data_IF_321787393630
#
_entry.id   IF_321787393630
#
_cell.length_a   1.000
_cell.length_b   1.000
_cell.length_c   1.000
_cell.angle_alpha   90.00
_cell.angle_beta   90.00
_cell.angle_gamma   90.00
#
_symmetry.space_group_name_H-M   'P 1'
#
loop_
_entity.id
_entity.type
_entity.pdbx_description
1 polymer ?
#
# COMPACT_ATOMS: atom_id res chain seq x y z
N UNK A 1 -7.73 13.89 11.32
CA UNK A 1 -7.00 14.56 10.62
C UNK A 1 -5.74 14.10 10.04
N UNK A 2 -5.42 13.60 8.70
CA UNK A 2 -4.52 12.43 8.23
C UNK A 2 -3.01 13.71 7.98
N UNK A 3 -1.76 12.84 8.69
CA UNK A 3 -0.85 13.61 8.48
C UNK A 3 0.40 12.70 7.83
N UNK A 4 0.43 12.41 6.53
CA UNK A 4 1.91 12.61 5.70
C UNK A 4 1.55 13.17 4.48
N UNK A 5 2.53 14.42 4.46
CA UNK A 5 2.86 15.58 3.26
C UNK A 5 3.11 14.81 1.80
N UNK A 6 3.07 14.85 1.07
CA UNK A 6 2.96 15.03 -0.40
C UNK A 6 1.66 15.58 -1.29
N UNK A 7 1.91 16.32 -2.28
CA UNK A 7 0.24 16.63 -2.84
C UNK A 7 -0.37 15.39 -3.55
N UNK A 8 -0.58 13.95 -3.41
CA UNK A 8 -1.34 13.15 -3.96
C UNK A 8 -2.78 13.74 -4.68
N UNK A 9 -3.01 13.84 -5.93
CA UNK A 9 -4.08 14.48 -6.52
C UNK A 9 -5.32 13.03 -6.67
N UNK A 10 -4.70 12.10 -5.97
CA UNK A 10 -5.46 10.70 -6.19
C UNK A 10 -5.28 10.13 -4.81
N UNK A 11 -6.04 8.47 -4.30
CA UNK A 11 -5.97 8.11 -3.46
C UNK A 11 -6.65 6.62 -3.83
N UNK A 12 -6.18 5.46 -3.45
CA UNK A 12 -6.85 4.30 -3.10
C UNK A 12 -7.47 4.08 -1.90
N UNK A 13 -8.91 3.87 -1.89
CA UNK A 13 -9.88 4.18 -1.20
C UNK A 13 -9.25 2.39 -0.40
N UNK A 14 -8.75 1.47 -1.10
CA UNK A 14 -8.65 0.57 -0.39
C UNK A 14 -8.01 0.50 0.56
N UNK A 15 -6.73 1.11 0.89
CA UNK A 15 -5.75 1.74 2.01
C UNK A 15 -6.72 1.28 3.07
N UNK A 16 -7.22 2.81 3.07
CA UNK A 16 -8.20 3.08 4.32
C UNK A 16 -9.08 1.81 4.96
N UNK A 17 -9.87 1.18 3.68
CA UNK A 17 -11.00 -0.09 4.42
C UNK A 17 -9.97 -1.45 4.78
N UNK A 18 -8.61 -1.62 4.11
CA UNK A 18 -7.97 -2.82 4.39
C UNK A 18 -7.19 -2.29 5.48
N UNK A 19 -6.74 -0.79 5.95
CA UNK A 19 -6.04 -0.58 7.26
C UNK A 19 -7.14 -0.84 8.91
N UNK A 20 -8.56 -0.53 8.33
CA UNK A 20 -9.99 -0.48 9.24
C UNK A 20 -9.72 -2.14 9.55
N UNK A 21 -9.68 -2.98 8.68
CA UNK A 21 -10.21 -4.51 8.65
C UNK A 21 -8.50 -5.15 9.75
N UNK A 22 -7.67 -4.24 9.27
CA UNK A 22 -6.45 -5.09 9.77
C UNK A 22 -6.20 -4.70 11.21
N UNK A 23 -6.90 -3.65 11.35
CA UNK A 23 -7.21 -3.08 13.16
C UNK A 23 -8.33 -4.17 13.74
N UNK A 24 -9.24 -4.02 12.82
CA UNK A 24 -10.12 -5.11 13.41
C UNK A 24 -10.09 -6.29 13.73
N UNK A 25 -9.11 -7.08 12.97
CA UNK A 25 -8.61 -8.31 13.64
C UNK A 25 -7.52 -8.76 14.34
N UNK A 26 -6.63 -7.64 14.44
CA UNK A 26 -5.34 -7.51 15.18
C UNK A 26 -5.71 -7.29 16.68
N UNK A 27 -6.67 -6.87 17.56
CA UNK A 27 -7.46 -6.48 18.55
C UNK A 27 -8.21 -7.71 18.77
N UNK A 28 -8.41 -8.94 17.82
CA UNK A 28 -8.76 -9.92 18.39
C UNK A 28 -8.02 -11.01 18.35
N UNK A 29 -6.46 -10.85 18.42
CA UNK A 29 -5.58 -11.64 18.61
C UNK A 29 -4.96 -11.90 20.01
N UNK A 30 -4.88 -12.80 20.33
CA UNK A 30 -4.03 -13.04 21.85
C UNK A 30 -2.88 -11.79 22.14
N UNK A 31 -2.61 -11.01 22.35
CA UNK A 31 -1.56 -9.81 23.07
C UNK A 31 -0.21 -10.81 22.33
N UNK A 32 -0.10 -11.73 22.89
CA UNK A 32 1.39 -12.05 22.55
C UNK A 32 1.65 -12.75 21.53
N UNK A 33 0.79 -12.80 20.19
CA UNK A 33 1.13 -12.68 18.89
C UNK A 33 0.76 -11.46 17.98
N UNK A 34 -0.19 -10.76 18.44
CA UNK A 34 -0.37 -9.15 18.14
C UNK A 34 1.08 -8.47 18.08
N UNK A 35 1.80 -8.48 19.35
CA UNK A 35 3.26 -7.89 19.26
C UNK A 35 4.25 -8.37 18.17
N UNK A 36 3.88 -9.29 17.55
CA UNK A 36 5.08 -9.87 16.69
C UNK A 36 4.65 -9.47 15.92
N UNK A 37 3.22 -9.34 15.23
CA UNK A 37 2.61 -9.15 13.89
C UNK A 37 3.17 -7.66 13.60
N UNK A 38 3.84 -7.14 12.11
CA UNK A 38 4.22 -5.83 11.22
C UNK A 38 3.07 -5.84 10.85
N UNK A 39 2.26 -4.37 11.16
CA UNK A 39 0.80 -4.13 10.66
C UNK A 39 1.01 -3.79 9.25
N UNK A 40 2.16 -3.42 8.29
CA UNK A 40 2.48 -2.86 7.19
C UNK A 40 2.69 -3.74 6.41
N UNK A 41 3.36 -5.31 7.00
CA UNK A 41 3.43 -5.78 6.17
C UNK A 41 2.22 -7.07 6.05
N UNK A 42 1.05 -6.68 6.52
CA UNK A 42 0.24 -7.40 6.37
C UNK A 42 -0.55 -6.51 5.60
N UNK A 43 -0.90 -5.11 5.83
CA UNK A 43 -1.77 -4.52 4.74
C UNK A 43 -1.01 -4.64 3.71
N UNK A 44 0.40 -4.26 3.14
CA UNK A 44 1.14 -4.32 2.19
C UNK A 44 0.17 -5.75 1.81
N UNK A 45 0.82 -6.53 1.93
CA UNK A 45 0.31 -7.93 1.59
C UNK A 45 -1.41 -8.40 1.21
N UNK A 46 -1.75 -7.74 1.46
CA UNK A 46 -3.50 -7.59 1.04
C UNK A 46 -4.08 -6.64 0.12
N UNK A 47 -3.41 -5.42 0.25
CA UNK A 47 -3.58 -4.41 -0.41
C UNK A 47 -3.16 -5.01 -2.30
N UNK A 48 -1.79 -5.83 -2.59
CA UNK A 48 -1.35 -6.75 -3.50
C UNK A 48 -1.96 -7.65 -4.17
N UNK A 49 -3.53 -8.47 -3.35
CA UNK A 49 -4.28 -8.90 -3.68
C UNK A 49 -5.75 -8.28 -3.66
N UNK A 50 -5.87 -7.19 -3.69
CA UNK A 50 -7.13 -6.87 -3.59
C UNK A 50 -7.25 -5.61 -4.96
N UNK A 51 -8.22 -5.79 -5.39
CA UNK A 51 -8.50 -4.66 -7.05
C UNK A 51 -8.28 -3.55 -6.49
N UNK A 52 -7.44 -2.25 -6.94
CA UNK A 52 -7.15 -1.04 -6.48
C UNK A 52 -8.41 -0.24 -7.03
N UNK A 53 -8.56 0.42 -5.91
CA UNK A 53 -10.35 1.74 -6.09
C UNK A 53 -9.49 2.99 -5.98
N UNK A 54 -9.29 3.62 -7.11
CA UNK A 54 -8.06 4.97 -7.21
C UNK A 54 -9.73 5.26 -7.19
N UNK A 55 -9.46 6.86 -6.27
CA UNK A 55 -10.34 7.93 -6.48
C UNK A 55 -9.43 9.67 -6.55
N UNK A 56 -9.62 10.07 -8.02
CA UNK A 56 -9.07 11.84 -7.86
C UNK A 56 -10.10 12.68 -7.19
N UNK A 57 -10.92 12.84 -7.42
CA UNK A 57 -12.49 13.39 -6.96
C UNK A 57 -13.18 13.14 -5.49
N UNK A 58 -13.71 13.97 -5.35
CA UNK A 58 -14.71 14.01 -3.26
C UNK A 58 -15.23 12.56 -4.17
N UNK A 59 -16.24 13.01 -4.93
CA UNK A 59 -17.45 12.41 -5.71
C UNK A 59 -16.66 10.71 -5.83
N UNK A 60 -15.88 10.64 -6.56
CA UNK A 60 -15.32 9.55 -6.93
C UNK A 60 -14.59 8.49 -5.05
N UNK A 61 -14.23 9.41 -4.39
CA UNK A 61 -14.02 8.87 -3.38
C UNK A 61 -15.01 8.31 -2.62
N UNK A 62 -16.17 9.10 -2.53
CA UNK A 62 -17.39 8.32 -2.29
C UNK A 62 -17.68 7.26 -2.86
N UNK A 63 -17.92 7.07 -3.97
CA UNK A 63 -18.68 6.44 -4.86
C UNK A 63 -17.55 4.63 -4.31
N UNK A 64 -16.35 5.11 -4.68
CA UNK A 64 -15.60 4.06 -4.60
C UNK A 64 -15.68 3.54 -3.01
N UNK A 65 -15.49 3.97 -1.99
CA UNK A 65 -15.90 3.84 -0.60
C UNK A 65 -17.07 2.75 -0.80
N UNK A 66 -18.04 3.62 -1.23
CA UNK A 66 -19.44 2.49 -1.17
C UNK A 66 -19.37 1.57 -2.06
N UNK A 67 -18.79 1.00 -2.74
CA UNK A 67 -18.19 0.12 -3.90
C UNK A 67 -17.35 -0.72 -2.99
N UNK A 68 -16.60 -0.05 -2.22
CA UNK A 68 -15.80 -1.04 -1.29
C UNK A 68 -16.89 -1.86 -0.33
N UNK A 69 -17.15 -0.78 0.43
CA UNK A 69 -18.40 -1.61 1.46
C UNK A 69 -19.25 -2.75 1.19
N UNK A 70 -19.99 -2.45 -0.28
CA UNK A 70 -21.07 -3.30 -0.58
C UNK A 70 -20.48 -4.22 -1.03
N UNK A 71 -20.01 -4.57 -2.42
CA UNK A 71 -18.71 -5.25 -3.29
C UNK A 71 -17.62 -6.19 -2.74
N UNK A 72 -16.91 -5.29 -1.76
CA UNK A 72 -15.67 -5.85 -1.75
C UNK A 72 -15.63 -6.60 0.14
N UNK A 73 -16.10 -6.16 0.90
CA UNK A 73 -16.24 -6.08 2.51
C UNK A 73 -15.68 -7.31 2.62
N UNK A 74 -16.28 -8.49 2.27
CA UNK A 74 -16.20 -10.14 2.32
C UNK A 74 -14.72 -10.22 1.77
N UNK A 75 -14.60 -9.77 0.95
CA UNK A 75 -12.91 -10.03 0.16
C UNK A 75 -12.12 -9.84 1.26
N UNK A 76 -11.95 -8.41 1.41
CA UNK A 76 -11.37 -7.52 2.78
C UNK A 76 -10.75 -8.60 3.54
N UNK A 77 -12.13 -8.94 4.02
CA UNK A 77 -12.02 -9.74 5.27
C UNK A 77 -11.23 -10.82 5.46
N UNK A 78 -11.61 -11.91 4.30
CA UNK A 78 -11.01 -13.22 4.07
C UNK A 78 -9.10 -13.06 3.28
N UNK A 79 -8.87 -12.02 2.96
CA UNK A 79 -7.54 -11.63 2.26
C UNK A 79 -6.92 -10.83 3.36
N UNK A 80 -7.58 -9.83 4.52
CA UNK A 80 -6.53 -9.61 5.57
C UNK A 80 -6.36 -10.88 6.61
N UNK A 81 -7.56 -11.86 6.78
CA UNK A 81 -7.03 -12.42 7.67
C UNK A 81 -5.84 -13.93 6.55
N UNK A 82 -5.88 -14.09 5.64
CA UNK A 82 -4.82 -14.87 4.61
C UNK A 82 -3.50 -13.82 5.28
N UNK A 83 -3.33 -12.53 4.58
CA UNK A 83 -2.37 -11.82 5.00
C UNK A 83 -1.73 -12.21 6.37
N UNK A 84 -2.24 -11.87 7.26
CA UNK A 84 -2.16 -12.48 8.83
C UNK A 84 -1.13 -14.17 8.97
N UNK A 85 -1.89 -14.96 8.30
CA UNK A 85 -1.31 -16.49 8.34
C UNK A 85 -0.14 -16.32 7.45
N UNK A 86 -0.30 -15.91 6.50
CA UNK A 86 1.05 -15.41 5.90
C UNK A 86 2.56 -15.13 6.60
N UNK A 87 2.49 -13.51 6.66
CA UNK A 87 2.81 -12.86 7.95
C UNK A 87 3.67 -13.73 9.07
N UNK A 88 2.27 -14.31 9.73
CA UNK A 88 3.09 -15.12 10.65
C UNK A 88 3.82 -16.43 10.44
N UNK A 89 3.55 -16.95 8.77
CA UNK A 89 4.71 -17.89 8.75
C UNK A 89 6.24 -17.44 8.49
N UNK A 90 6.27 -16.31 8.25
CA UNK A 90 7.42 -15.60 7.78
C UNK A 90 7.97 -14.25 8.95
N UNK A 91 7.62 -15.01 10.05
CA UNK A 91 8.06 -13.90 11.39
C UNK A 91 9.77 -13.68 11.62
N UNK A 92 10.78 -14.19 10.76
CA UNK A 92 12.11 -13.99 11.17
C UNK A 92 12.39 -13.36 9.89
N UNK A 93 11.36 -13.13 8.72
CA UNK A 93 12.09 -12.06 7.83
C UNK A 93 12.39 -10.84 7.75
N UNK A 94 14.02 -10.53 8.20
CA UNK A 94 14.66 -9.39 7.85
C UNK A 94 14.35 -8.69 6.82
N UNK A 95 13.30 -7.39 6.75
CA UNK A 95 13.23 -6.76 5.98
C UNK A 95 13.97 -5.16 5.91
N UNK A 96 14.74 -4.31 4.85
CA UNK A 96 15.03 -3.10 5.53
C UNK A 96 13.58 -1.70 4.24
N UNK A 97 13.23 -1.38 5.42
CA UNK A 97 12.02 -0.35 5.12
C UNK A 97 12.35 0.90 4.33
N UNK A 98 11.36 0.83 3.72
CA UNK A 98 11.49 1.93 2.61
C UNK A 98 11.56 3.48 2.84
N UNK A 99 11.17 3.62 4.18
CA UNK A 99 11.37 4.51 4.69
C UNK A 99 11.34 4.74 6.07
N UNK A 100 12.90 5.45 6.72
CA UNK A 100 12.70 5.23 8.12
C UNK A 100 12.48 6.69 9.00
N UNK A 101 12.35 6.89 10.10
CA UNK A 101 11.44 7.61 10.82
C UNK A 101 13.15 8.80 10.56
N UNK A 102 13.61 8.77 10.17
CA UNK A 102 14.90 9.33 9.90
C UNK A 102 14.82 10.14 8.56
N UNK A 103 14.21 9.55 7.49
CA UNK A 103 13.89 9.67 6.11
C UNK A 103 13.35 10.91 6.21
N UNK A 104 12.07 11.05 7.14
CA UNK A 104 11.03 12.08 7.27
C UNK A 104 11.74 13.60 7.16
N UNK A 105 12.56 13.30 7.97
CA UNK A 105 13.48 15.19 8.35
C UNK A 105 14.40 15.22 7.38
N UNK A 106 15.05 14.27 6.66
CA UNK A 106 15.71 14.58 5.47
C UNK A 106 14.92 15.69 4.29
N UNK A 107 13.76 14.82 4.25
CA UNK A 107 12.87 15.72 2.52
C UNK A 107 12.13 17.09 3.04
N UNK A 108 12.07 17.42 4.59
CA UNK A 108 11.60 18.50 4.66
C UNK A 108 12.28 20.02 4.74
N UNK A 109 13.82 19.49 5.26
CA UNK A 109 15.32 20.37 4.56
C UNK A 109 15.57 20.39 3.65
N UNK A 110 15.11 19.32 2.06
CA UNK A 110 15.05 19.97 1.16
C UNK A 110 14.64 20.43 0.13
N UNK A 111 12.86 21.06 0.81
CA UNK A 111 12.03 22.12 0.07
C UNK A 111 12.79 23.43 0.44
N UNK A 112 13.76 23.57 1.40
CA UNK A 112 14.09 25.03 1.98
C UNK A 112 15.01 25.51 1.50
N UNK A 113 15.86 24.83 0.68
CA UNK A 113 17.36 25.54 -0.06
C UNK A 113 16.97 24.98 -1.60
N UNK A 114 16.85 26.45 -2.06
CA UNK A 114 17.38 26.42 -3.68
C UNK A 114 17.30 25.10 -5.10
N UNK A 115 16.48 26.19 -6.21
CA UNK A 115 16.81 25.61 -7.63
C UNK A 115 17.78 25.78 -7.80
N UNK A 116 18.40 24.79 -8.33
CA UNK A 116 19.45 24.60 -9.10
C UNK A 116 19.51 23.13 -9.70
N UNK A 117 19.89 22.89 -11.07
CA UNK A 117 19.57 21.47 -11.63
C UNK A 117 21.26 20.71 -10.93
N UNK A 118 20.92 19.60 -10.91
CA UNK A 118 22.32 18.75 -10.67
C UNK A 118 21.58 17.20 -11.23
N UNK A 119 22.06 16.81 -12.55
CA UNK A 119 22.02 15.14 -12.59
C UNK A 119 22.69 14.27 -11.72
N UNK A 120 21.79 13.67 -10.64
CA UNK A 120 22.37 12.79 -10.24
C UNK A 120 22.70 11.53 -11.36
N UNK A 121 23.95 11.00 -11.58
CA UNK A 121 24.24 9.70 -11.80
C UNK A 121 24.54 8.74 -10.94
N UNK A 122 23.27 8.07 -10.68
CA UNK A 122 23.39 6.93 -9.84
C UNK A 122 23.16 6.29 -10.66
N UNK A 123 23.96 5.28 -11.13
CA UNK A 123 24.15 3.88 -11.32
C UNK A 123 23.00 2.78 -12.39
N UNK A 124 23.52 2.64 -13.17
CA UNK A 124 23.30 1.78 -14.24
C UNK A 124 22.95 0.52 -13.44
N UNK A 125 21.90 0.25 -12.85
CA UNK A 125 21.63 -1.12 -12.43
C UNK A 125 20.34 -1.82 -13.44
N UNK A 126 21.28 -2.45 -14.05
CA UNK A 126 20.84 -3.34 -15.40
C UNK A 126 19.77 -4.38 -15.08
N UNK A 127 18.29 -3.59 -14.70
CA UNK A 127 17.40 -4.29 -14.29
C UNK A 127 17.15 -4.82 -15.68
N UNK A 128 17.20 -6.44 -15.88
CA UNK A 128 16.58 -7.02 -17.03
C UNK A 128 14.96 -7.45 -16.82
N UNK A 129 14.00 -6.17 -17.12
CA UNK A 129 12.49 -6.50 -17.20
C UNK A 129 12.27 -7.24 -18.06
N UNK A 130 12.59 -8.65 -18.27
CA UNK A 130 11.16 -9.18 -19.43
C UNK A 130 10.32 -8.84 -19.20
N UNK A 131 9.63 -7.89 -19.81
CA UNK A 131 8.06 -7.32 -19.77
C UNK A 131 8.00 -7.93 -21.55
N UNK A 132 7.28 -9.20 -21.76
CA UNK A 132 6.55 -9.08 -22.85
C UNK A 132 5.53 -10.16 -22.40
N UNK A 133 4.32 -10.15 -21.88
CA UNK A 133 3.07 -10.66 -21.95
C UNK A 133 1.66 -9.94 -21.39
N UNK A 134 1.83 -9.10 -20.53
CA UNK A 134 0.54 -8.05 -19.38
C UNK A 134 0.02 -7.43 -20.29
N UNK A 135 -0.28 -7.30 -21.57
CA UNK A 135 -1.24 -6.42 -22.31
C UNK A 135 -1.77 -7.01 -23.43
N UNK A 136 -1.84 -8.29 -23.55
CA UNK A 136 -2.61 -8.87 -24.97
C UNK A 136 -3.65 -9.59 -23.97
N UNK A 137 -4.49 -9.27 -24.21
CA UNK A 137 -5.73 -9.38 -24.32
C UNK A 137 -7.26 -8.20 -23.92
N UNK A 138 -7.16 -7.56 -25.07
CA UNK A 138 -8.44 -6.48 -24.94
C UNK A 138 -9.02 -5.96 -26.42
N UNK A 139 -8.98 -7.15 -27.46
CA UNK A 139 -9.36 -6.98 -28.83
C UNK A 139 -10.08 -8.11 -29.08
N UNK A 140 -11.42 -8.37 -28.60
CA UNK A 140 -12.62 -9.25 -29.32
C UNK A 140 -13.57 -8.19 -29.40
N UNK A 141 -14.26 -7.67 -30.13
CA UNK A 141 -15.53 -6.93 -30.52
C UNK A 141 -16.44 -8.69 -30.53
N UNK A 142 -17.51 -8.22 -29.68
CA UNK A 142 -18.76 -9.11 -30.38
C UNK A 142 -19.87 -8.19 -29.64
#
# INVERSE_FOLDING_TARGET
>A
MIHANSKKKYLNVMEDMVAQEVNRQITLLPQKLAKYIKRVDVETYALNRLPPLYASSQEGWKFQTKKAQEDYRKEIVVVVRHAFAAVQRDLLKSSTPLFTEETKKVSSLVTKAGGSTAENKESSKNYNWKHSQYYHLGSSRR
#
